data_IF_540037586193
#
_entry.id   IF_540037586193
#
_cell.length_a   1.000
_cell.length_b   1.000
_cell.length_c   1.000
_cell.angle_alpha   90.00
_cell.angle_beta   90.00
_cell.angle_gamma   90.00
#
_symmetry.space_group_name_H-M   'P 1'
#
loop_
_entity.id
_entity.type
_entity.pdbx_description
1 polymer ?
#
# COMPACT_ATOMS: atom_id res chain seq x y z
N UNK A 1 0.89 -9.96 19.06
CA UNK A 1 0.31 -10.34 17.75
C UNK A 1 1.31 -11.05 16.48
N UNK A 2 0.97 -12.40 16.25
CA UNK A 2 1.82 -13.12 15.72
C UNK A 2 1.71 -14.29 14.42
N UNK A 3 1.93 -14.93 13.74
CA UNK A 3 1.71 -16.17 12.83
C UNK A 3 0.12 -15.88 12.39
N UNK A 4 0.23 -14.61 11.79
CA UNK A 4 -1.30 -14.76 11.09
C UNK A 4 -0.99 -13.96 9.68
N UNK A 5 -2.22 -14.04 8.86
CA UNK A 5 -2.18 -13.41 7.62
C UNK A 5 -1.07 -11.66 7.83
N UNK A 6 -1.73 -11.24 8.58
CA UNK A 6 -1.72 -9.73 9.12
C UNK A 6 -2.04 -9.06 10.57
N UNK A 7 -0.86 -8.34 10.94
CA UNK A 7 -1.10 -8.80 12.50
C UNK A 7 -2.08 -7.58 12.96
N UNK A 8 -2.20 -6.30 12.65
CA UNK A 8 -3.37 -5.75 12.81
C UNK A 8 -4.09 -5.15 11.42
N UNK A 9 -5.24 -4.66 11.33
CA UNK A 9 -5.71 -4.19 9.92
C UNK A 9 -7.22 -3.82 10.25
N UNK A 10 -7.07 -2.45 11.26
CA UNK A 10 -8.22 -1.84 10.96
C UNK A 10 -8.59 -1.59 8.91
N UNK A 11 -9.72 -1.63 9.04
CA UNK A 11 -10.29 -1.43 7.69
C UNK A 11 -11.58 -1.57 7.24
N UNK A 12 -12.05 0.12 6.93
CA UNK A 12 -13.55 0.03 6.07
C UNK A 12 -14.24 -0.81 5.56
N UNK A 13 -15.05 -1.22 5.75
CA UNK A 13 -15.93 -1.95 5.00
C UNK A 13 -17.63 -1.58 4.84
N UNK A 14 -18.19 -2.17 3.55
CA UNK A 14 -19.38 -1.21 3.16
C UNK A 14 -20.38 -2.04 3.88
N UNK A 15 -19.98 -2.85 4.45
CA UNK A 15 -21.05 -4.06 5.63
C UNK A 15 -21.12 -3.40 6.70
N UNK A 16 -20.13 -2.30 6.95
CA UNK A 16 -20.60 -1.46 8.53
C UNK A 16 -21.67 -0.46 8.21
N UNK A 17 -22.26 -0.22 9.37
CA UNK A 17 -23.24 0.75 9.67
C UNK A 17 -22.68 2.19 9.40
N UNK A 18 -21.58 2.88 9.61
CA UNK A 18 -21.20 4.21 9.42
C UNK A 18 -19.77 3.86 9.21
N UNK A 19 -19.18 3.94 7.69
CA UNK A 19 -18.09 3.93 7.15
C UNK A 19 -17.32 4.95 6.45
N UNK A 20 -16.53 5.37 6.81
CA UNK A 20 -15.64 4.57 6.64
C UNK A 20 -15.02 4.46 8.67
N UNK A 21 -14.22 3.18 8.41
CA UNK A 21 -13.23 3.39 10.21
C UNK A 21 -12.39 4.38 10.24
N UNK A 22 -12.79 5.06 11.42
CA UNK A 22 -11.97 6.00 11.60
C UNK A 22 -11.57 6.16 13.21
N UNK A 23 -10.71 6.51 13.70
CA UNK A 23 -10.01 7.09 14.85
C UNK A 23 -9.72 6.55 16.21
N UNK A 24 -9.20 5.24 15.60
CA UNK A 24 -8.92 4.21 16.24
C UNK A 24 -7.22 4.50 16.72
N UNK A 25 -6.77 4.22 18.13
CA UNK A 25 -6.20 4.24 18.56
C UNK A 25 -5.21 3.24 18.78
N UNK A 26 -3.95 2.72 17.86
CA UNK A 26 -3.44 1.51 18.21
C UNK A 26 -2.14 2.12 18.91
N UNK A 27 -1.45 1.63 20.18
CA UNK A 27 -0.66 1.73 21.42
C UNK A 27 0.03 0.90 21.77
N UNK A 28 1.03 0.51 21.82
CA UNK A 28 2.00 -0.02 22.65
C UNK A 28 1.81 -1.82 22.38
N UNK A 29 1.56 -1.96 20.98
CA UNK A 29 1.84 -3.49 20.74
C UNK A 29 3.37 -3.96 20.31
N UNK A 30 3.26 -5.62 19.99
CA UNK A 30 4.07 -6.08 19.58
C UNK A 30 3.27 -6.68 18.83
N UNK A 31 3.61 -6.59 17.16
CA UNK A 31 3.30 -7.29 15.88
C UNK A 31 4.84 -8.21 15.24
N UNK A 32 4.74 -9.36 15.01
CA UNK A 32 5.56 -10.02 14.77
C UNK A 32 5.07 -11.18 13.48
N UNK A 33 6.18 -10.79 12.53
CA UNK A 33 6.04 -12.70 11.96
C UNK A 33 4.78 -12.82 11.40
N UNK A 34 4.26 -12.18 11.01
CA UNK A 34 2.97 -12.46 10.56
C UNK A 34 2.69 -12.50 9.04
N UNK A 35 2.75 -13.35 8.38
CA UNK A 35 3.58 -14.13 7.01
C UNK A 35 2.86 -15.42 7.13
N UNK A 36 1.75 -16.20 7.69
CA UNK A 36 0.89 -17.25 7.77
C UNK A 36 0.05 -16.83 6.33
N UNK A 37 0.61 -17.65 5.00
CA UNK A 37 -0.50 -18.26 3.78
C UNK A 37 -1.61 -19.56 4.48
N UNK A 38 -1.05 -20.19 5.48
CA UNK A 38 -2.39 -21.35 5.89
C UNK A 38 -3.26 -20.11 7.16
N UNK A 39 -3.20 -19.15 7.34
CA UNK A 39 -4.22 -18.51 8.40
C UNK A 39 -5.58 -18.80 7.16
N UNK A 40 -7.06 -18.27 7.82
CA UNK A 40 -7.79 -17.79 7.12
C UNK A 40 -8.24 -17.19 6.60
N UNK A 41 -8.76 -16.57 5.61
CA UNK A 41 -8.59 -15.35 4.75
C UNK A 41 -9.31 -14.73 3.46
N UNK A 42 -10.44 -13.81 3.67
CA UNK A 42 -11.33 -13.52 2.71
C UNK A 42 -10.39 -13.16 1.68
N UNK A 43 -11.10 -13.42 -0.05
CA UNK A 43 -10.94 -13.09 -1.13
C UNK A 43 -9.74 -11.59 -1.16
N UNK A 44 -11.06 -10.53 -1.10
CA UNK A 44 -11.02 -9.58 -0.68
C UNK A 44 -9.63 -9.11 -0.36
N UNK A 45 -9.60 -9.35 1.36
CA UNK A 45 -8.46 -9.15 2.27
C UNK A 45 -7.45 -9.82 1.83
N UNK A 46 -7.20 -10.31 1.11
CA UNK A 46 -5.66 -11.17 0.57
C UNK A 46 -4.60 -10.20 0.56
N UNK A 47 -4.79 -8.64 0.36
CA UNK A 47 -3.99 -7.94 -0.31
C UNK A 47 -3.18 -7.62 1.35
N UNK A 48 -3.68 -7.72 2.51
CA UNK A 48 -3.07 -7.88 3.55
C UNK A 48 -2.24 -8.59 4.03
N UNK A 49 -1.60 -10.01 3.11
CA UNK A 49 -1.05 -10.54 3.50
C UNK A 49 0.55 -9.93 4.12
N UNK A 50 1.10 -10.44 5.05
CA UNK A 50 2.38 -10.01 5.28
C UNK A 50 2.69 -8.47 5.61
N UNK A 51 1.55 -8.06 5.90
CA UNK A 51 1.63 -6.44 6.39
C UNK A 51 1.75 -6.63 7.86
N UNK A 52 2.29 -5.74 8.43
CA UNK A 52 2.81 -5.93 10.62
C UNK A 52 1.15 -5.17 10.65
N UNK A 53 1.00 -3.35 10.89
CA UNK A 53 -0.26 -3.14 11.10
C UNK A 53 -0.88 -2.45 9.58
N UNK A 54 -1.99 -2.46 9.12
CA UNK A 54 -2.36 -2.46 7.83
C UNK A 54 -3.99 -1.08 7.89
N UNK A 55 -3.56 0.07 7.97
CA UNK A 55 -4.70 0.98 7.94
C UNK A 55 -5.55 1.16 6.18
N UNK A 56 -6.69 0.12 6.29
CA UNK A 56 -7.40 0.47 4.48
C UNK A 56 -8.34 1.14 4.87
N UNK A 57 -8.27 2.26 3.81
CA UNK A 57 -9.28 3.50 3.93
C UNK A 57 -9.86 3.82 5.03
N UNK A 58 -9.07 4.04 6.16
CA UNK A 58 -8.78 4.47 7.52
C UNK A 58 -8.95 6.04 7.74
N UNK A 59 -9.54 6.61 8.74
CA UNK A 59 -9.20 8.13 8.55
C UNK A 59 -8.88 8.49 9.73
N UNK A 60 -8.66 9.30 10.29
CA UNK A 60 -7.60 9.85 11.67
C UNK A 60 -6.89 8.98 12.49
N UNK A 61 -6.43 8.07 12.36
CA UNK A 61 -6.29 6.58 13.17
C UNK A 61 -4.79 6.87 14.10
N UNK A 62 -4.65 7.04 15.28
CA UNK A 62 -3.35 6.73 15.93
C UNK A 62 -2.77 5.67 16.15
N UNK A 63 -1.27 5.78 15.47
CA UNK A 63 -0.41 3.85 15.34
C UNK A 63 0.86 4.82 15.57
N UNK A 64 0.87 4.31 16.90
CA UNK A 64 2.34 4.77 18.38
C UNK A 64 2.86 3.50 19.43
N UNK A 65 3.51 4.28 19.42
CA UNK A 65 4.84 3.13 20.38
C UNK A 65 4.62 1.69 20.43
N UNK A 66 4.44 1.50 18.89
CA UNK A 66 4.49 -0.32 18.91
C UNK A 66 5.77 -0.53 18.49
N UNK A 67 6.28 -2.01 18.17
CA UNK A 67 7.05 -2.36 17.65
C UNK A 67 6.81 -3.56 16.70
N UNK A 68 6.94 -3.53 15.58
CA UNK A 68 6.47 -3.81 14.28
C UNK A 68 7.67 -4.69 13.63
N UNK A 69 7.71 -6.09 13.47
CA UNK A 69 8.96 -7.01 12.98
C UNK A 69 8.97 -7.83 12.16
N UNK A 70 9.61 -8.04 11.00
CA UNK A 70 9.72 -9.24 10.41
C UNK A 70 8.70 -9.61 9.62
N UNK A 71 8.07 -8.58 8.56
CA UNK A 71 6.47 -8.92 7.64
C UNK A 71 6.99 -9.11 6.68
N UNK A 72 6.54 -9.33 5.70
CA UNK A 72 6.92 -10.22 4.24
C UNK A 72 6.79 -9.08 3.27
N UNK A 73 5.76 -8.22 3.47
CA UNK A 73 5.77 -6.71 2.86
C UNK A 73 5.73 -5.87 3.36
N UNK A 74 5.08 -5.15 4.36
CA UNK A 74 5.51 -3.73 5.28
C UNK A 74 5.39 -4.34 6.56
N UNK A 75 5.60 -3.10 7.45
CA UNK A 75 5.80 -3.14 8.70
C UNK A 75 4.16 -2.07 8.96
N UNK A 76 4.08 -0.95 9.06
CA UNK A 76 3.62 0.23 8.68
C UNK A 76 2.85 0.49 7.43
N UNK A 77 1.69 0.01 6.80
CA UNK A 77 0.56 0.21 5.51
C UNK A 77 -0.04 1.10 5.86
N UNK A 78 -0.21 2.51 5.35
CA UNK A 78 -1.75 3.16 4.57
C UNK A 78 -1.82 3.19 4.04
N UNK A 79 -3.11 2.66 3.34
CA UNK A 79 -3.46 2.37 2.12
C UNK A 79 -5.05 2.56 2.00
N UNK A 80 -5.81 3.30 0.25
CA UNK A 80 -6.89 3.18 0.42
C UNK A 80 -7.47 1.69 0.71
N UNK A 81 -8.59 1.34 0.82
CA UNK A 81 -9.55 0.47 0.67
C UNK A 81 -10.19 0.49 -0.58
N UNK A 82 -10.72 -0.63 -1.17
CA UNK A 82 -11.18 -1.34 -1.98
C UNK A 82 -12.46 -2.45 -1.37
N UNK A 83 -13.68 -2.07 -1.75
CA UNK A 83 -15.01 -2.86 -1.51
C UNK A 83 -16.08 -2.60 -2.45
N UNK A 84 -17.24 -2.40 -2.24
CA UNK A 84 -18.35 -1.56 -2.81
C UNK A 84 -17.78 -0.42 -3.32
N UNK A 85 -17.29 0.37 -2.35
CA UNK A 85 -17.20 1.82 -3.11
C UNK A 85 -15.57 1.69 -2.30
N UNK A 86 -14.86 3.16 -2.59
CA UNK A 86 -13.50 3.15 -2.86
C UNK A 86 -12.99 4.01 -1.51
N UNK A 87 -12.42 3.83 -0.26
CA UNK A 87 -12.36 4.21 0.55
C UNK A 87 -11.08 5.16 1.10
N UNK A 88 -10.86 6.12 1.12
CA UNK A 88 -9.59 7.31 0.67
C UNK A 88 -9.07 6.73 2.26
N UNK A 89 -7.36 6.49 2.47
CA UNK A 89 -7.08 6.53 3.98
C UNK A 89 -6.75 8.06 4.24
N UNK A 90 -6.80 9.19 5.46
CA UNK A 90 -6.43 10.44 5.24
C UNK A 90 -6.05 10.22 6.97
N UNK A 91 -5.28 11.63 7.50
CA UNK A 91 -5.13 12.42 8.85
C UNK A 91 -4.87 10.89 9.80
N UNK A 92 -4.16 10.16 9.15
CA UNK A 92 -3.86 9.07 10.20
C UNK A 92 -1.94 9.76 10.48
N UNK A 93 -1.87 9.45 12.15
CA UNK A 93 -0.25 9.54 12.71
C UNK A 93 0.42 8.49 12.80
N UNK A 94 1.68 8.26 12.50
CA UNK A 94 2.32 7.30 12.83
C UNK A 94 3.29 7.85 13.33
N UNK A 95 3.68 7.45 14.67
CA UNK A 95 4.61 8.34 15.29
C UNK A 95 5.15 7.33 16.83
N UNK A 96 6.27 7.58 16.94
CA UNK A 96 7.35 6.82 17.36
C UNK A 96 7.45 4.99 17.47
N UNK A 97 7.28 4.49 16.41
CA UNK A 97 6.80 3.61 16.26
C UNK A 97 8.40 3.05 16.02
N UNK A 98 8.89 1.50 16.53
CA UNK A 98 10.52 0.71 16.22
C UNK A 98 9.82 -0.57 15.29
N UNK A 99 9.96 0.03 13.78
CA UNK A 99 10.22 -1.00 12.99
C UNK A 99 10.90 -1.35 12.00
N UNK A 100 10.82 -2.69 12.04
CA UNK A 100 12.41 -3.01 10.65
C UNK A 100 12.28 -4.74 10.13
N UNK A 101 13.11 -4.80 9.35
CA UNK A 101 12.63 -6.20 8.99
C UNK A 101 11.63 -6.63 7.84
N UNK A 102 11.20 -5.32 7.23
CA UNK A 102 10.02 -5.39 6.34
C UNK A 102 10.20 -6.18 4.57
N UNK A 103 9.58 -6.74 3.48
CA UNK A 103 10.02 -7.20 2.75
C UNK A 103 10.11 -5.86 1.66
N UNK A 104 10.11 -5.34 1.89
CA UNK A 104 9.43 -4.03 1.07
C UNK A 104 9.64 -2.71 1.58
N UNK A 105 8.68 -2.36 2.51
CA UNK A 105 9.24 -0.83 3.26
C UNK A 105 9.13 -1.25 5.02
N UNK A 106 9.66 -0.47 5.74
CA UNK A 106 9.20 -0.54 7.22
C UNK A 106 7.83 0.43 7.34
N UNK A 107 7.39 1.73 7.03
CA UNK A 107 6.73 2.27 6.67
C UNK A 107 6.56 3.05 5.71
N UNK A 108 5.29 2.63 5.02
CA UNK A 108 4.38 2.55 3.68
C UNK A 108 3.04 3.75 3.74
N UNK A 109 3.29 4.47 2.77
CA UNK A 109 1.91 4.95 2.62
C UNK A 109 1.47 5.01 0.98
N UNK A 110 0.15 4.25 0.48
CA UNK A 110 0.14 4.28 -0.29
C UNK A 110 -1.42 4.62 -1.44
N UNK A 111 -0.98 4.79 -2.05
CA UNK A 111 -2.05 5.46 -2.77
C UNK A 111 -2.06 6.75 -4.07
N UNK A 112 -2.55 7.26 -5.32
CA UNK A 112 -2.70 8.15 -5.84
C UNK A 112 -3.05 9.45 -4.92
N UNK A 113 -3.69 9.51 -4.16
CA UNK A 113 -4.20 10.37 -3.18
C UNK A 113 -4.52 10.08 -1.75
N UNK A 114 -3.59 10.28 -0.95
CA UNK A 114 -3.51 10.23 1.09
C UNK A 114 -3.29 11.31 1.43
N UNK A 115 -4.07 12.23 1.88
CA UNK A 115 -2.94 13.13 2.10
C UNK A 115 -3.77 13.54 3.71
N UNK A 116 -2.84 14.41 4.71
CA UNK A 116 -3.44 14.63 5.89
C UNK A 116 -2.43 13.83 7.22
N UNK A 117 -2.03 12.59 6.21
CA UNK A 117 -0.74 11.56 7.06
C UNK A 117 0.05 12.28 7.47
N UNK A 118 0.79 11.71 8.82
CA UNK A 118 1.25 12.27 9.28
C UNK A 118 2.57 11.06 9.83
N UNK A 119 3.96 11.49 9.93
CA UNK A 119 5.14 10.71 10.44
C UNK A 119 6.21 11.22 11.44
N UNK A 120 6.59 10.74 12.81
CA UNK A 120 7.11 11.20 12.99
C UNK A 120 8.07 10.32 14.10
N UNK A 121 9.43 10.50 14.56
CA UNK A 121 10.39 9.85 15.54
C UNK A 121 10.15 8.34 15.29
N UNK A 122 10.06 7.71 14.31
CA UNK A 122 9.63 6.32 14.01
C UNK A 122 11.36 6.00 13.77
N UNK A 123 11.71 4.99 14.46
CA UNK A 123 12.71 4.16 14.26
C UNK A 123 12.25 3.02 13.03
N UNK A 124 13.09 3.29 11.86
CA UNK A 124 13.07 2.36 10.96
C UNK A 124 14.23 2.25 9.53
N UNK A 125 14.20 1.43 9.06
CA UNK A 125 15.42 1.40 8.27
C UNK A 125 15.04 2.11 6.61
N UNK A 126 13.76 1.63 6.12
CA UNK A 126 13.12 1.90 4.89
C UNK A 126 11.79 2.35 4.88
N UNK A 127 11.13 3.31 3.48
CA UNK A 127 10.07 3.99 3.91
C UNK A 127 9.73 4.15 2.45
N UNK A 128 8.20 3.96 2.34
CA UNK A 128 7.93 4.50 1.12
C UNK A 128 6.88 5.34 0.39
N UNK A 129 6.33 6.06 0.03
CA UNK A 129 7.26 6.70 -0.84
C UNK A 129 8.90 6.80 -0.09
N UNK A 130 10.07 7.35 -0.83
CA UNK A 130 11.43 7.81 -0.27
C UNK A 130 10.95 9.47 0.65
N UNK A 131 11.90 9.19 1.56
CA UNK A 131 11.63 10.40 2.11
C UNK A 131 9.97 10.86 3.05
N UNK A 132 9.83 10.13 3.03
CA UNK A 132 8.08 9.89 3.37
C UNK A 132 7.94 10.71 4.53
N UNK A 133 8.37 10.38 5.51
CA UNK A 133 8.59 11.02 7.28
C UNK A 133 9.05 12.43 6.87
N UNK A 134 10.03 12.81 6.63
CA UNK A 134 10.95 13.86 6.03
C UNK A 134 10.05 14.77 5.31
N UNK A 135 9.21 14.39 4.49
CA UNK A 135 8.17 15.70 3.81
C UNK A 135 6.70 16.04 4.59
N UNK A 136 6.61 14.76 4.84
CA UNK A 136 5.25 14.33 5.95
C UNK A 136 5.08 14.11 7.18
N UNK A 137 6.37 15.21 7.79
CA UNK A 137 6.17 14.86 9.46
C UNK A 137 5.11 15.46 9.88
N UNK A 138 5.24 15.02 11.27
CA UNK A 138 3.93 15.78 12.19
C UNK A 138 3.86 17.45 12.48
N UNK A 139 5.20 17.06 12.71
CA UNK A 139 5.59 18.96 12.76
C UNK A 139 5.85 19.59 11.68
N UNK A 140 5.93 19.02 11.02
CA UNK A 140 6.09 19.97 9.20
C UNK A 140 5.62 21.02 9.12
N UNK A 141 6.01 22.20 8.64
CA UNK A 141 5.07 23.12 8.37
C UNK A 141 4.81 23.28 6.88
N UNK A 142 5.05 22.50 6.39
CA UNK A 142 4.17 22.01 4.60
C UNK A 142 4.25 20.75 4.64
N UNK A 143 3.49 20.40 4.96
CA UNK A 143 3.30 18.84 4.21
C UNK A 143 2.90 18.81 2.67
N UNK A 144 3.65 17.83 1.66
CA UNK A 144 3.58 17.98 0.75
C UNK A 144 2.34 17.00 0.09
N UNK A 145 1.49 17.44 -0.54
CA UNK A 145 0.19 16.05 -1.44
C UNK A 145 0.41 15.48 -1.88
N UNK A 146 2.15 14.95 -1.96
CA UNK A 146 2.49 13.87 -2.42
C UNK A 146 1.75 12.72 -2.26
N UNK A 147 1.32 12.12 -3.78
CA UNK A 147 0.71 10.28 -3.59
C UNK A 147 1.59 9.86 -2.77
N UNK A 148 1.28 8.33 -2.56
CA UNK A 148 1.75 7.42 -1.96
C UNK A 148 2.26 6.45 -3.12
N UNK A 149 2.76 5.45 -2.87
CA UNK A 149 3.77 4.03 -3.33
C UNK A 149 2.37 3.54 -4.24
N UNK A 150 2.35 3.84 -5.35
CA UNK A 150 1.50 2.86 -6.74
C UNK A 150 2.10 1.61 -6.40
N UNK A 151 3.33 1.27 -6.10
CA UNK A 151 3.60 0.00 -6.69
C UNK A 151 3.03 -0.78 -5.82
N UNK A 152 2.87 -0.48 -4.51
CA UNK A 152 1.93 -1.32 -3.77
C UNK A 152 0.48 -1.35 -3.68
N UNK A 153 -0.19 -0.53 -4.37
CA UNK A 153 -1.27 -0.20 -4.97
C UNK A 153 -1.77 -1.20 -5.93
N UNK A 154 -0.74 -1.23 -7.28
CA UNK A 154 -0.82 -1.92 -7.95
C UNK A 154 -0.84 -3.91 -8.24
N UNK A 155 0.13 -3.58 -6.75
CA UNK A 155 0.44 -5.18 -6.15
C UNK A 155 -0.66 -5.64 -5.41
N UNK A 156 -1.34 -4.85 -4.68
CA UNK A 156 -2.66 -5.00 -3.92
C UNK A 156 -3.64 -5.84 -4.86
N UNK A 157 -4.12 -4.70 -5.67
CA UNK A 157 -4.76 -5.02 -7.20
C UNK A 157 -4.81 -6.36 -7.88
N UNK A 158 -3.56 -6.53 -8.11
CA UNK A 158 -3.51 -8.44 -8.39
C UNK A 158 -3.49 -8.92 -7.70
N UNK A 159 -3.19 -8.95 -6.53
CA UNK A 159 -3.37 -10.07 -5.34
C UNK A 159 -4.92 -9.93 -5.05
N UNK A 160 -5.80 -9.02 -5.13
CA UNK A 160 -7.07 -9.05 -4.94
C UNK A 160 -7.78 -9.60 -6.18
N UNK A 161 -7.45 -9.29 -7.80
CA UNK A 161 -7.58 -10.01 -8.74
C UNK A 161 -7.40 -11.52 -9.02
N UNK A 162 -6.46 -11.87 -8.24
CA UNK A 162 -6.04 -13.07 -8.55
C UNK A 162 -6.76 -14.47 -7.58
N UNK A 163 -7.31 -13.47 -6.15
CA UNK A 163 -7.77 -13.69 -5.19
C UNK A 163 -9.68 -13.87 -5.57
N UNK A 164 -10.10 -13.18 -6.54
CA UNK A 164 -11.35 -13.08 -7.04
C UNK A 164 -11.89 -14.41 -7.97
N UNK A 165 -11.02 -14.45 -8.26
CA UNK A 165 -10.33 -16.52 -9.22
C UNK A 165 -10.67 -17.27 -8.22
N UNK A 166 -10.90 -17.08 -7.24
CA UNK A 166 -10.28 -18.39 -5.70
C UNK A 166 -8.94 -19.11 -5.90
N UNK A 167 -8.21 -17.90 -6.30
CA UNK A 167 -6.82 -18.71 -6.40
C UNK A 167 -5.73 -17.95 -5.62
N UNK A 168 -6.42 -18.60 -4.18
CA UNK A 168 -5.06 -18.19 -3.49
C UNK A 168 -4.87 -19.00 -2.60
N UNK A 169 -4.00 -18.80 -1.16
CA UNK A 169 -3.57 -20.19 -0.05
C UNK A 169 -4.83 -19.25 0.85
N UNK A 170 -5.50 -19.95 1.41
CA UNK A 170 -6.31 -19.88 2.44
C UNK A 170 -6.64 -20.81 3.87
N UNK A 171 -6.45 -21.06 4.92
CA UNK A 171 -6.55 -21.67 5.91
C UNK A 171 -8.42 -21.75 5.69
N UNK A 172 -8.26 -23.28 6.51
CA UNK A 172 -9.65 -23.66 6.86
C UNK A 172 -9.81 -23.03 8.40
N UNK A 173 -11.05 -22.52 8.74
CA UNK A 173 -10.78 -21.74 10.16
C UNK A 173 -11.32 -23.22 10.79
N UNK A 174 -12.44 -24.42 10.42
CA UNK A 174 -12.42 -25.38 11.49
C UNK A 174 -11.55 -26.13 11.21
N UNK A 175 -10.05 -26.44 10.85
CA UNK A 175 -9.24 -27.02 11.15
C UNK A 175 -7.93 -26.05 12.08
N UNK A 176 -8.08 -25.10 12.15
CA UNK A 176 -7.04 -24.24 12.92
C UNK A 176 -6.73 -24.76 14.51
N UNK A 177 -5.78 -25.30 14.86
CA UNK A 177 -5.15 -25.55 16.21
C UNK A 177 -5.99 -24.77 17.56
N UNK A 178 -6.96 -25.68 18.07
CA UNK A 178 -7.58 -25.08 19.25
C UNK A 178 -6.38 -24.51 20.18
N UNK A 179 -6.43 -23.25 20.24
CA UNK A 179 -5.66 -22.13 21.26
C UNK A 179 -5.25 -22.91 22.65
N UNK A 180 -4.22 -22.52 22.75
CA UNK A 180 -3.78 -23.00 24.19
C UNK A 180 -4.39 -21.97 25.04
N UNK A 181 -4.22 -22.03 26.47
CA UNK A 181 -4.56 -21.91 27.41
C UNK A 181 -4.68 -20.25 27.76
N UNK A 182 -5.69 -19.51 27.81
CA UNK A 182 -4.94 -17.87 27.60
C UNK A 182 -5.00 -16.98 28.90
N UNK A 183 -4.23 -16.46 29.58
CA UNK A 183 -4.74 -14.96 30.63
C UNK A 183 -6.13 -14.75 30.51
N UNK A 184 -6.95 -15.22 31.11
CA UNK A 184 -8.34 -14.86 31.42
C UNK A 184 -8.56 -13.16 32.30
N UNK A 185 -9.64 -12.54 31.56
CA UNK A 185 -9.40 -11.29 32.34
C UNK A 185 -9.13 -11.11 33.36
N UNK A 186 -8.84 -10.46 34.62
CA UNK A 186 -9.20 -10.58 35.90
C UNK A 186 -10.34 -10.65 36.48
N UNK A 187 -10.26 -10.88 37.38
CA UNK A 187 -12.07 -11.03 38.46
C UNK A 187 -12.64 -11.92 37.37
N UNK A 188 -12.61 -11.91 36.00
CA UNK A 188 -13.71 -12.97 35.68
C UNK A 188 -15.70 -12.85 35.99
N UNK A 189 -15.87 -14.25 36.31
CA UNK A 189 -17.19 -14.48 36.97
C UNK A 189 -17.51 -13.32 38.16
N UNK A 190 -16.51 -13.16 39.10
CA UNK A 190 -16.24 -12.25 40.35
C UNK A 190 -16.34 -10.39 39.62
N UNK A 191 -16.14 -10.40 38.61
CA UNK A 191 -16.11 -9.18 38.11
C UNK A 191 -17.33 -8.21 38.36
N UNK A 192 -17.88 -6.69 38.91
CA UNK A 192 -18.69 -6.06 39.33
C UNK A 192 -19.66 -6.23 37.58
N UNK A 193 -20.89 -6.21 37.77
CA UNK A 193 -21.54 -5.63 36.49
C UNK A 193 -21.89 -4.19 37.10
N UNK A 194 -21.20 -3.77 35.34
CA UNK A 194 -21.70 -2.37 35.32
C UNK A 194 -22.27 -2.24 34.07
N UNK A 195 -23.40 -1.22 34.55
CA UNK A 195 -24.23 -0.80 33.25
C UNK A 195 -22.80 -0.23 32.03
N UNK A 196 -22.68 -0.27 31.27
CA UNK A 196 -21.99 0.64 29.78
C UNK A 196 -21.98 1.72 29.58
N UNK A 197 -22.56 2.75 30.63
CA UNK A 197 -22.56 4.30 30.44
C UNK A 197 -21.52 4.86 30.38
N UNK A 198 -20.78 4.54 30.85
CA UNK A 198 -19.10 5.41 30.88
C UNK A 198 -18.19 4.67 31.06
N UNK A 199 -17.94 3.45 30.29
CA UNK A 199 -16.94 2.42 29.68
C UNK A 199 -15.83 3.14 29.86
N UNK A 200 -15.89 4.37 28.61
CA UNK A 200 -14.48 5.13 28.68
C UNK A 200 -13.85 5.76 29.86
N UNK A 201 -14.92 6.26 30.33
CA UNK A 201 -14.46 7.13 31.69
C UNK A 201 -14.21 6.84 32.49
N UNK A 202 -14.78 5.27 33.02
CA UNK A 202 -14.49 4.43 34.42
C UNK A 202 -13.36 4.38 34.18
N UNK A 203 -12.82 3.66 32.93
CA UNK A 203 -11.28 2.80 32.50
C UNK A 203 -10.05 3.45 33.08
N UNK A 204 -10.34 5.11 33.13
CA UNK A 204 -8.91 5.93 32.85
C UNK A 204 -7.90 5.75 32.83
N UNK A 205 -7.31 5.41 31.47
CA UNK A 205 -6.46 4.51 30.75
C UNK A 205 -5.44 6.02 30.53
N UNK A 206 -4.45 6.10 30.85
CA UNK A 206 -3.42 6.95 30.74
C UNK A 206 -2.53 6.66 29.35
N UNK A 207 -3.17 6.82 28.23
CA UNK A 207 -2.54 6.65 27.13
C UNK A 207 -0.72 7.04 27.31
N UNK A 208 -0.36 7.59 27.74
CA UNK A 208 0.91 8.39 27.77
C UNK A 208 1.74 7.25 28.96
N UNK A 209 1.12 6.53 29.61
CA UNK A 209 1.90 5.62 30.82
C UNK A 209 1.73 4.13 30.07
N UNK A 210 1.31 3.53 29.12
CA UNK A 210 1.08 2.21 28.55
C UNK A 210 2.33 2.02 27.48
N UNK A 211 2.93 0.71 28.42
CA UNK A 211 4.02 -0.01 28.56
C UNK A 211 3.85 -0.93 27.23
N UNK A 212 4.79 -1.18 26.10
CA UNK A 212 5.32 -2.97 25.61
C UNK A 212 5.07 -3.70 26.29
N UNK A 213 4.50 -4.78 25.98
CA UNK A 213 4.87 -5.70 26.25
C UNK A 213 6.30 -6.74 26.82
N UNK A 214 6.56 -7.42 27.90
CA UNK A 214 7.60 -8.35 28.15
C UNK A 214 8.54 -9.15 26.81
N UNK A 215 7.69 -9.19 26.66
CA UNK A 215 7.97 -10.40 24.75
C UNK A 215 8.42 -9.18 23.83
N UNK A 216 7.65 -7.89 23.95
CA UNK A 216 8.88 -7.08 22.54
C UNK A 216 10.14 -6.59 23.20
N UNK A 217 10.82 -6.72 24.14
CA UNK A 217 11.94 -6.52 24.93
C UNK A 217 12.76 -7.52 24.63
N UNK A 218 12.18 -8.94 24.46
CA UNK A 218 12.87 -10.01 24.37
C UNK A 218 13.17 -10.02 23.13
N UNK A 219 12.10 -9.94 22.17
CA UNK A 219 11.78 -9.88 20.52
C UNK A 219 13.67 -9.08 19.89
N UNK A 220 13.04 -7.81 20.68
CA UNK A 220 14.48 -6.53 20.58
C UNK A 220 15.74 -6.73 20.62
N UNK A 221 15.96 -8.08 21.69
CA UNK A 221 17.54 -8.13 21.94
C UNK A 221 17.24 -9.55 20.86
N UNK A 222 16.99 -10.46 20.73
CA UNK A 222 17.01 -11.65 19.64
C UNK A 222 17.01 -11.54 18.27
N UNK A 223 15.94 -10.48 17.49
CA UNK A 223 15.95 -10.40 16.28
C UNK A 223 16.80 -9.05 15.83
N UNK A 224 18.05 -9.53 14.57
CA UNK A 224 18.96 -8.41 14.70
C UNK A 224 18.38 -7.68 13.19
N UNK A 225 18.76 -6.47 13.68
CA UNK A 225 18.42 -5.73 12.03
C UNK A 225 18.98 -5.72 10.99
N UNK A 226 18.51 -6.56 10.18
CA UNK A 226 18.96 -6.62 8.74
C UNK A 226 19.51 -5.85 7.41
N UNK A 227 19.94 -5.87 6.47
CA UNK A 227 20.08 -4.33 5.71
C UNK A 227 19.14 -4.10 4.90
N UNK A 228 18.85 -2.80 4.73
CA UNK A 228 17.64 -2.17 4.05
C UNK A 228 17.81 -2.88 2.66
N UNK A 229 16.16 -3.19 2.25
CA UNK A 229 15.86 -3.43 0.96
C UNK A 229 16.11 -2.22 0.05
N UNK A 230 17.29 -2.29 -1.10
CA UNK A 230 17.70 -1.09 -2.01
C UNK A 230 16.52 -1.45 -3.05
N UNK A 231 15.66 -2.26 -3.12
CA UNK A 231 14.48 -2.54 -4.10
C UNK A 231 13.64 -1.99 -3.75
N UNK A 232 12.93 -1.33 -2.77
CA UNK A 232 12.13 -0.14 -2.37
C UNK A 232 10.68 -0.74 -3.16
N UNK A 233 9.83 0.32 -4.23
CA UNK A 233 8.66 0.31 -5.23
C UNK A 233 9.06 -0.41 -6.42
N UNK A 234 10.33 -1.34 -6.46
CA UNK A 234 10.68 -2.09 -7.39
C UNK A 234 10.73 -3.40 -6.82
N UNK A 235 10.59 -3.54 -5.64
CA UNK A 235 10.06 -4.90 -5.12
C UNK A 235 8.95 -5.63 -5.26
N UNK A 236 8.23 -6.69 -5.60
CA UNK A 236 7.30 -6.86 -5.82
C UNK A 236 6.36 -7.68 -4.44
N UNK A 237 5.29 -7.33 -4.76
CA UNK A 237 3.82 -7.82 -3.70
C UNK A 237 4.20 -9.14 -3.82
N UNK A 238 3.98 -9.49 -2.28
CA UNK A 238 4.41 -10.92 -1.79
C UNK A 238 2.82 -11.69 -1.09
N UNK A 239 2.13 -12.22 -1.67
CA UNK A 239 3.37 -13.71 -2.14
C UNK A 239 3.31 -13.72 -3.50
N UNK A 240 4.44 -13.73 -3.89
CA UNK A 240 4.84 -13.96 -5.69
C UNK A 240 3.70 -14.50 -6.38
N UNK A 241 3.16 -13.90 -7.43
CA UNK A 241 2.06 -14.60 -8.24
C UNK A 241 2.27 -14.10 -9.87
N UNK A 242 1.62 -14.36 -10.42
CA UNK A 242 1.34 -13.94 -11.97
C UNK A 242 0.63 -12.59 -11.98
N UNK A 243 -0.59 -12.65 -11.70
CA UNK A 243 -1.11 -10.96 -11.49
C UNK A 243 -0.85 -10.36 -10.44
N UNK A 244 -0.33 -10.21 -9.25
CA UNK A 244 0.59 -9.19 -9.02
C UNK A 244 2.30 -8.41 -9.85
N UNK A 245 2.39 -9.91 -10.28
CA UNK A 245 3.60 -9.75 -11.62
C UNK A 245 3.49 -8.86 -12.56
N UNK A 246 2.49 -9.34 -13.19
CA UNK A 246 2.03 -8.44 -14.10
C UNK A 246 1.25 -6.74 -14.32
N UNK A 247 0.23 -6.85 -12.59
CA UNK A 247 0.28 -5.55 -12.16
C UNK A 247 1.23 -4.91 -12.06
N UNK A 248 2.39 -5.07 -11.25
CA UNK A 248 3.15 -4.22 -10.92
C UNK A 248 4.05 -3.76 -12.37
N UNK A 249 3.71 -4.75 -13.10
CA UNK A 249 5.20 -4.47 -14.89
C UNK A 249 3.85 -3.58 -15.54
N UNK A 250 2.75 -4.36 -15.95
CA UNK A 250 2.21 -3.57 -16.94
C UNK A 250 1.29 -2.32 -16.18
N UNK A 251 0.75 -1.88 -15.00
CA UNK A 251 0.43 -1.01 -14.24
C UNK A 251 1.40 0.00 -13.55
N UNK A 252 2.54 -0.48 -13.04
CA UNK A 252 3.11 0.37 -12.31
C UNK A 252 4.84 0.59 -13.40
N UNK A 253 5.20 -0.45 -13.78
CA UNK A 253 6.47 -0.04 -14.45
C UNK A 253 6.15 0.56 -16.24
N UNK A 254 5.29 -0.38 -16.74
CA UNK A 254 4.75 0.45 -18.00
C UNK A 254 4.87 2.05 -18.50
N UNK A 255 4.02 2.46 -17.64
CA UNK A 255 3.93 4.09 -17.57
C UNK A 255 5.24 4.67 -18.01
N UNK A 256 6.52 4.56 -17.33
CA UNK A 256 7.66 4.90 -17.03
C UNK A 256 8.67 4.01 -18.22
N UNK A 257 8.09 2.88 -18.38
CA UNK A 257 9.01 2.57 -19.84
C UNK A 257 8.63 3.56 -20.71
N UNK A 258 7.30 3.15 -21.09
CA UNK A 258 6.44 4.19 -22.38
C UNK A 258 6.94 5.58 -22.25
N UNK A 259 7.06 6.29 -20.79
CA UNK A 259 7.09 7.51 -20.77
C UNK A 259 8.92 7.64 -21.59
N UNK A 260 9.92 7.09 -20.87
CA UNK A 260 11.53 6.71 -21.63
C UNK A 260 11.57 6.79 -23.18
N UNK A 261 10.50 5.33 -23.66
CA UNK A 261 10.51 5.37 -24.77
C UNK A 261 10.04 6.66 -25.51
N UNK A 262 9.22 6.71 -25.26
CA UNK A 262 8.59 8.39 -26.37
C UNK A 262 9.45 9.55 -26.30
N UNK A 263 9.67 9.85 -24.80
CA UNK A 263 10.84 11.35 -24.58
C UNK A 263 11.94 10.73 -25.75
N UNK A 264 12.73 9.83 -25.59
CA UNK A 264 13.92 8.90 -26.58
C UNK A 264 13.51 9.11 -27.99
N UNK A 265 12.86 8.95 -28.55
CA UNK A 265 12.16 8.88 -29.18
C UNK A 265 12.09 9.95 -30.40
N UNK A 266 11.00 11.01 -29.52
CA UNK A 266 10.63 12.09 -29.97
C UNK A 266 11.99 13.25 -29.81
N UNK A 267 12.81 13.49 -28.79
CA UNK A 267 14.40 14.07 -28.81
C UNK A 267 15.35 13.67 -30.34
N UNK A 268 15.41 11.81 -30.61
CA UNK A 268 16.83 11.53 -31.44
C UNK A 268 15.78 11.78 -32.96
N UNK A 269 14.09 11.84 -33.11
CA UNK A 269 13.87 12.65 -34.48
C UNK A 269 14.03 13.86 -34.60
N UNK A 270 14.01 14.90 -33.31
CA UNK A 270 14.34 16.15 -33.57
C UNK A 270 15.57 16.69 -33.65
N UNK A 271 16.34 15.84 -32.89
CA UNK A 271 17.78 16.09 -33.37
C UNK A 271 17.85 15.81 -34.77
N UNK A 272 17.26 15.15 -35.85
CA UNK A 272 17.80 14.79 -37.14
C UNK A 272 16.92 15.73 -37.75
N UNK A 273 16.10 16.22 -37.09
CA UNK A 273 14.65 17.18 -38.40
C UNK A 273 15.74 18.64 -38.80
N UNK A 274 16.05 18.54 -39.98
CA UNK A 274 17.01 19.83 -40.82
C UNK A 274 15.46 20.94 -41.44
N UNK A 275 14.58 20.27 -41.22
CA UNK A 275 13.48 20.45 -41.57
C UNK A 275 13.09 21.76 -41.25
N UNK A 276 13.22 21.81 -39.76
CA UNK A 276 12.37 22.88 -38.65
C UNK A 276 12.88 24.24 -37.70
N UNK A 277 12.32 25.28 -38.36
CA UNK A 277 13.26 26.47 -37.73
C UNK A 277 13.92 25.77 -36.22
N UNK A 278 14.84 26.84 -35.77
CA UNK A 278 15.28 26.36 -34.71
C UNK A 278 14.39 27.22 -33.24
N UNK A 279 13.28 27.97 -33.33
CA UNK A 279 12.57 28.26 -32.51
C UNK A 279 11.25 26.62 -32.14
N UNK A 280 10.99 26.04 -33.59
CA UNK A 280 10.19 25.34 -33.16
C UNK A 280 10.65 24.06 -32.55
N UNK A 281 11.89 23.57 -33.04
CA UNK A 281 12.55 22.64 -31.98
C UNK A 281 12.92 22.62 -30.79
N UNK A 282 13.02 24.16 -30.33
CA UNK A 282 13.31 24.30 -28.95
C UNK A 282 12.28 24.25 -27.98
N UNK A 283 10.79 24.90 -29.01
CA UNK A 283 9.35 24.74 -28.34
C UNK A 283 9.29 23.31 -27.90
N UNK A 284 9.53 22.35 -29.22
CA UNK A 284 8.92 20.93 -28.58
C UNK A 284 9.83 20.38 -27.61
N UNK A 285 11.17 20.52 -27.49
CA UNK A 285 12.36 19.72 -26.08
C UNK A 285 11.82 20.64 -25.43
N UNK A 286 11.25 21.78 -24.89
CA UNK A 286 10.99 22.40 -23.87
C UNK A 286 9.51 21.68 -23.35
N UNK A 287 8.65 21.28 -24.71
CA UNK A 287 7.37 21.12 -23.87
C UNK A 287 7.26 19.57 -23.79
N UNK A 288 8.34 18.79 -24.47
CA UNK A 288 8.30 17.45 -24.26
C UNK A 288 9.47 17.12 -22.53
N UNK A 289 9.85 18.33 -21.88
CA UNK A 289 10.62 18.06 -20.68
C UNK A 289 9.55 18.49 -19.92
N UNK A 290 8.80 19.80 -20.00
CA UNK A 290 7.67 20.08 -18.88
C UNK A 290 6.88 19.17 -18.56
N UNK A 291 6.42 19.09 -20.19
CA UNK A 291 5.36 17.69 -20.13
C UNK A 291 5.25 16.60 -20.24
N UNK A 292 5.66 15.71 -19.10
CA UNK A 292 5.98 14.19 -19.39
C UNK A 292 4.74 13.64 -19.72
N UNK A 293 5.25 12.34 -20.57
CA UNK A 293 4.37 11.49 -21.13
C UNK A 293 3.34 11.83 -22.22
N UNK A 294 2.25 13.05 -22.14
CA UNK A 294 1.76 13.77 -22.80
C UNK A 294 2.39 14.47 -23.99
N UNK A 295 3.28 15.50 -24.07
CA UNK A 295 4.04 16.11 -25.10
C UNK A 295 4.91 15.28 -25.87
N UNK A 296 5.49 14.47 -25.62
CA UNK A 296 6.44 12.79 -26.29
C UNK A 296 5.19 12.54 -27.11
N UNK A 297 3.99 12.03 -26.50
CA UNK A 297 3.07 11.43 -27.62
C UNK A 297 2.39 11.94 -28.61
N UNK A 298 2.08 13.29 -28.17
CA UNK A 298 1.74 14.23 -29.17
C UNK A 298 2.71 14.52 -30.09
N UNK A 299 3.85 14.58 -30.00
CA UNK A 299 4.89 15.09 -30.89
C UNK A 299 5.14 13.98 -31.93
N UNK A 300 5.03 12.56 -31.35
CA UNK A 300 5.15 11.75 -32.66
C UNK A 300 3.91 11.59 -33.63
N UNK A 301 2.79 11.25 -33.25
CA UNK A 301 1.49 11.42 -33.58
C UNK A 301 1.39 12.82 -34.29
N UNK A 302 1.14 13.67 -34.07
CA UNK A 302 0.89 15.23 -34.76
C UNK A 302 2.30 15.98 -35.00
N UNK A 303 3.21 16.05 -34.22
CA UNK A 303 4.53 16.97 -34.23
C UNK A 303 5.22 16.69 -35.55
N UNK A 304 4.40 15.99 -36.62
CA UNK A 304 5.42 16.07 -37.86
C UNK A 304 6.69 15.19 -37.84
N UNK A 305 6.62 14.29 -36.85
CA UNK A 305 8.37 13.17 -36.52
C UNK A 305 7.87 12.36 -38.26
N UNK A 306 9.59 12.21 -38.27
CA UNK A 306 9.75 11.49 -39.76
C UNK A 306 9.88 10.31 -39.50
N UNK A 307 9.54 9.47 -38.43
CA UNK A 307 9.23 7.89 -38.51
C UNK A 307 7.98 7.68 -38.94
N UNK A 308 8.27 6.41 -39.98
CA UNK A 308 6.77 5.53 -40.33
C UNK A 308 5.36 5.78 -39.67
N UNK A 309 4.47 6.04 -40.34
CA UNK A 309 3.27 6.29 -39.85
C UNK A 309 2.93 5.08 -38.65
N UNK A 310 2.83 3.44 -39.64
CA UNK A 310 2.63 2.32 -38.35
C UNK A 310 3.64 2.32 -37.42
N UNK A 311 4.91 2.62 -37.48
CA UNK A 311 5.72 2.52 -36.14
C UNK A 311 5.19 3.32 -35.19
N UNK A 312 5.31 4.83 -35.36
CA UNK A 312 4.70 6.17 -34.21
C UNK A 312 2.97 5.66 -33.46
N UNK A 313 2.43 5.33 -34.48
CA UNK A 313 1.54 4.98 -34.10
C UNK A 313 1.07 3.43 -33.02
N UNK A 314 1.96 2.45 -33.48
CA UNK A 314 2.11 1.36 -32.92
C UNK A 314 2.95 1.55 -31.34
N UNK A 315 3.51 2.10 -31.44
CA UNK A 315 4.48 2.64 -30.36
C UNK A 315 3.83 3.61 -29.42
N UNK A 316 2.84 4.70 -29.62
CA UNK A 316 2.31 5.17 -28.82
C UNK A 316 1.03 4.27 -28.15
N UNK A 317 0.15 3.84 -29.37
CA UNK A 317 -1.05 3.22 -29.01
C UNK A 317 -0.91 1.73 -28.47
N UNK A 318 0.31 0.82 -28.61
CA UNK A 318 0.50 -0.47 -28.28
C UNK A 318 0.32 -0.32 -26.53
N UNK A 319 1.39 0.83 -25.97
CA UNK A 319 1.45 0.77 -24.42
C UNK A 319 -0.10 1.41 -24.42
N UNK A 320 -0.22 2.23 -24.58
CA UNK A 320 -1.96 2.79 -23.72
C UNK A 320 -2.82 1.67 -24.10
N UNK A 321 -3.11 0.90 -25.04
CA UNK A 321 -4.06 -0.46 -25.40
C UNK A 321 -3.77 -1.32 -23.88
N UNK A 322 -2.32 -1.65 -24.07
CA UNK A 322 -1.88 -2.58 -23.01
C UNK A 322 -2.16 -2.18 -21.32
N UNK A 323 -2.08 -0.55 -21.42
CA UNK A 323 -2.70 -0.25 -19.76
C UNK A 323 -4.27 -0.36 -20.07
N UNK A 324 -4.87 0.04 -20.86
CA UNK A 324 -6.36 0.31 -20.96
C UNK A 324 -6.81 -1.47 -20.49
N UNK A 325 -6.41 -2.19 -21.27
CA UNK A 325 -6.75 -3.59 -21.01
C UNK A 325 -6.39 -4.09 -19.62
N UNK A 326 -5.19 -4.00 -19.42
CA UNK A 326 -5.35 -4.08 -17.92
C UNK A 326 -5.98 -3.68 -16.93
N UNK A 327 -6.84 -2.43 -17.04
CA UNK A 327 -8.00 -1.79 -16.30
C UNK A 327 -8.79 -2.36 -16.76
N UNK A 328 -9.59 -2.69 -17.65
CA UNK A 328 -10.84 -3.28 -18.36
C UNK A 328 -10.70 -4.49 -17.84
N UNK A 329 -9.91 -5.54 -17.94
CA UNK A 329 -9.84 -6.81 -16.92
C UNK A 329 -9.59 -6.56 -15.59
N UNK A 330 -9.45 -5.71 -15.09
CA UNK A 330 -9.32 -5.14 -13.23
C UNK A 330 -10.75 -5.18 -13.23
N UNK A 331 -11.55 -4.50 -13.67
CA UNK A 331 -12.79 -4.61 -13.75
C UNK A 331 -14.08 -5.50 -13.79
N UNK A 332 -13.95 -6.18 -14.73
CA UNK A 332 -14.39 -7.40 -15.13
C UNK A 332 -13.66 -8.27 -13.96
N UNK A 333 -12.43 -8.51 -13.72
CA UNK A 333 -12.41 -9.44 -13.05
C UNK A 333 -12.80 -9.35 -11.70
N UNK A 334 -13.32 -7.91 -10.79
CA UNK A 334 -13.80 -7.30 -9.95
C UNK A 334 -15.17 -7.32 -9.11
N UNK A 335 -15.94 -7.19 -10.48
CA UNK A 335 -17.40 -7.24 -10.33
C UNK A 335 -17.93 -8.53 -10.76
N UNK A 336 -17.35 -9.36 -11.32
CA UNK A 336 -17.68 -10.91 -11.11
C UNK A 336 -17.16 -12.00 -9.84
N UNK A 337 -16.65 -11.05 -9.18
CA UNK A 337 -15.93 -11.72 -7.95
C UNK A 337 -15.85 -10.78 -6.48
N UNK A 338 -16.97 -9.59 -6.69
CA UNK A 338 -17.17 -8.92 -5.34
C UNK A 338 -18.43 -9.13 -5.16
N UNK A 339 -18.83 -10.11 -4.04
CA UNK A 339 -19.98 -10.45 -3.57
C UNK A 339 -20.81 -11.98 -2.90
N UNK A 340 -20.15 -12.90 -3.94
CA UNK A 340 -20.75 -14.07 -4.37
C UNK A 340 -20.19 -15.52 -3.53
N UNK A 341 -18.19 -15.48 -3.03
CA UNK A 341 -17.53 -15.70 -2.71
C UNK A 341 -17.49 -15.77 -1.26
N UNK A 342 -18.34 -15.87 -0.40
CA UNK A 342 -18.39 -15.72 1.25
C UNK A 342 -17.96 -17.45 1.73
N UNK A 343 -16.86 -17.51 1.60
CA UNK A 343 -16.46 -18.70 2.66
C UNK A 343 -17.83 -20.08 2.55
N UNK A 344 -17.96 -20.98 1.98
CA UNK A 344 -18.57 -21.98 2.73
C UNK A 344 -17.79 -22.98 3.26
#
# INVERSE_FOLDING_TARGET
MENNIVGLAPNTLDRELLPPERETTILGNLVYNNNNPKAPIAALEYPSFGNGILIAGGLSNVIRKNVVIEHQNNGIVILPNLDENFWLSHNNIVQDNIVYNSGRADITLVGPMSTGNCFSGNEYRTELPAFLEKWNGCGSWIRLPVGGDLSMMLGALGLMVQASGGRFPSGNYKEQPIPGPQLNMPLGNAAPVKPALTAFEDFNLNLNQVKLPKEAEEILKTVPRKPASTTGAITLVKPIGLFPFFYHWLGFLLPFAIYICWTSMSLLDLKDRTDLEWIRKIYWIVTIILVPILSPAIYLIIGGSKYPNWFRRTLVWGGLIAFFLLLAYTGISLMNGVGTKTIS
#
